data_IF_036372467217
#
_entry.id   IF_036372467217
#
_cell.length_a   1.000
_cell.length_b   1.000
_cell.length_c   1.000
_cell.angle_alpha   90.00
_cell.angle_beta   90.00
_cell.angle_gamma   90.00
#
_symmetry.space_group_name_H-M   'P 1'
#
loop_
_entity.id
_entity.type
_entity.pdbx_description
1 polymer ?
#
# COMPACT_ATOMS: atom_id res chain seq x y z
N UNK A 1 -28.54 -10.46 -31.81
CA UNK A 1 -28.68 -11.27 -30.35
C UNK A 1 -27.68 -10.30 -29.16
N UNK A 2 -26.13 -10.31 -29.38
CA UNK A 2 -25.75 -9.43 -28.35
C UNK A 2 -26.00 -7.75 -28.44
N UNK A 3 -26.74 -7.46 -28.90
CA UNK A 3 -27.37 -5.90 -28.51
C UNK A 3 -28.45 -5.99 -27.39
N UNK A 4 -29.20 -6.76 -27.39
CA UNK A 4 -30.10 -7.09 -25.98
C UNK A 4 -29.81 -7.35 -24.78
N UNK A 5 -28.38 -8.11 -24.72
CA UNK A 5 -27.91 -8.49 -23.59
C UNK A 5 -27.25 -7.59 -22.96
N UNK A 6 -26.80 -6.98 -23.98
CA UNK A 6 -25.63 -5.70 -23.43
C UNK A 6 -26.77 -4.37 -22.91
N UNK A 7 -27.56 -3.92 -23.57
CA UNK A 7 -28.55 -3.53 -23.14
C UNK A 7 -29.41 -3.39 -21.61
N UNK A 8 -29.80 -4.93 -21.81
CA UNK A 8 -30.14 -5.26 -20.15
C UNK A 8 -29.20 -4.99 -18.46
N UNK A 9 -27.97 -5.70 -19.11
CA UNK A 9 -27.03 -5.38 -18.14
C UNK A 9 -26.62 -3.57 -18.04
N UNK A 10 -26.36 -2.55 -18.56
CA UNK A 10 -26.57 -1.43 -18.42
C UNK A 10 -27.31 -1.11 -17.79
N UNK A 11 -29.12 -1.57 -17.42
CA UNK A 11 -29.71 -1.13 -16.40
C UNK A 11 -29.43 -1.93 -15.01
N UNK A 12 -28.31 -2.74 -14.71
CA UNK A 12 -28.20 -3.48 -13.90
C UNK A 12 -27.17 -2.36 -13.04
N UNK A 13 -26.16 -1.70 -14.14
CA UNK A 13 -25.22 -0.81 -13.47
C UNK A 13 -25.49 0.22 -13.74
N UNK A 14 -26.29 0.98 -12.03
CA UNK A 14 -27.20 2.19 -12.14
C UNK A 14 -26.04 3.04 -11.77
N UNK A 15 -24.74 2.78 -11.70
CA UNK A 15 -23.25 3.89 -10.99
C UNK A 15 -22.92 3.92 -12.04
N UNK A 16 -22.23 4.95 -12.34
CA UNK A 16 -21.03 5.47 -13.41
C UNK A 16 -19.93 4.59 -13.36
N UNK A 17 -19.58 4.32 -14.23
CA UNK A 17 -18.43 3.26 -13.61
C UNK A 17 -17.15 3.55 -13.65
N UNK A 18 -16.72 5.06 -13.90
CA UNK A 18 -15.47 5.73 -12.65
C UNK A 18 -15.91 5.94 -11.31
N UNK A 19 -16.93 5.53 -10.93
CA UNK A 19 -16.83 5.05 -9.21
C UNK A 19 -16.23 3.74 -9.18
N UNK A 20 -17.19 3.04 -9.99
CA UNK A 20 -16.62 1.84 -9.79
C UNK A 20 -15.02 1.46 -9.99
N UNK A 21 -14.33 1.83 -11.10
CA UNK A 21 -13.23 2.15 -11.36
C UNK A 21 -11.90 2.75 -9.94
N UNK A 22 -12.66 3.57 -9.30
CA UNK A 22 -12.35 4.73 -8.34
C UNK A 22 -12.18 3.67 -7.09
N UNK A 23 -13.23 2.49 -6.86
CA UNK A 23 -13.60 1.76 -5.59
C UNK A 23 -12.39 0.52 -5.95
N UNK A 24 -12.61 0.13 -7.08
CA UNK A 24 -11.67 -0.96 -7.66
C UNK A 24 -9.76 -0.57 -7.43
N UNK A 25 -9.33 0.87 -7.52
CA UNK A 25 -8.52 1.63 -7.83
C UNK A 25 -7.92 1.54 -5.98
N UNK A 26 -9.20 1.80 -5.07
CA UNK A 26 -8.98 1.57 -3.27
C UNK A 26 -8.97 0.52 -3.19
N UNK A 27 -9.22 -0.47 -3.92
CA UNK A 27 -8.52 -2.21 -3.11
C UNK A 27 -7.67 -2.32 -4.19
N UNK A 28 -6.91 -2.16 -4.99
CA UNK A 28 -5.67 -2.28 -5.81
C UNK A 28 -4.66 -2.04 -4.68
N UNK A 29 -4.85 -0.37 -4.34
CA UNK A 29 -3.96 -0.01 -3.22
C UNK A 29 -4.06 -0.52 -1.94
N UNK A 30 -5.32 -0.79 -1.15
CA UNK A 30 -5.09 -1.95 -0.40
C UNK A 30 -4.60 -3.09 -0.36
N UNK A 31 -4.86 -3.89 -1.16
CA UNK A 31 -3.85 -4.95 -1.45
C UNK A 31 -2.83 -4.78 -1.84
N UNK A 32 -2.46 -4.04 -2.60
CA UNK A 32 -0.60 -3.81 -2.68
C UNK A 32 0.13 -3.48 -1.10
N UNK A 33 -0.51 -2.94 -0.47
CA UNK A 33 -0.45 -2.17 1.12
C UNK A 33 -0.26 -3.33 1.71
N UNK A 34 -1.34 -3.96 1.84
CA UNK A 34 -1.44 -5.34 2.75
C UNK A 34 -0.66 -6.44 2.67
N UNK A 35 -0.24 -6.84 1.43
CA UNK A 35 0.52 -7.68 0.87
C UNK A 35 2.51 -7.39 1.48
N UNK A 36 2.61 -6.06 1.34
CA UNK A 36 3.68 -5.64 1.23
C UNK A 36 3.71 -5.55 3.15
N UNK A 37 2.91 -4.73 3.74
CA UNK A 37 3.01 -4.23 5.59
C UNK A 37 2.94 -5.83 6.33
N UNK A 38 2.10 -6.78 5.62
CA UNK A 38 2.09 -8.11 6.62
C UNK A 38 3.30 -8.49 6.84
N UNK A 39 4.35 -8.41 6.21
CA UNK A 39 5.81 -9.25 6.29
C UNK A 39 6.31 -8.38 7.46
N UNK A 40 5.75 -7.41 8.00
CA UNK A 40 6.37 -6.44 9.66
C UNK A 40 5.73 -7.20 10.80
N UNK A 41 4.43 -7.82 10.62
CA UNK A 41 4.47 -8.57 11.78
C UNK A 41 4.56 -10.18 11.68
N UNK A 42 4.95 -10.02 10.45
CA UNK A 42 5.17 -11.93 10.00
C UNK A 42 6.40 -12.39 10.64
N UNK A 43 6.98 -11.59 10.31
CA UNK A 43 8.81 -11.86 10.57
C UNK A 43 8.64 -12.06 11.89
N UNK A 44 8.19 -11.13 13.15
CA UNK A 44 8.54 -11.58 14.38
C UNK A 44 8.09 -12.88 14.91
N UNK A 45 7.41 -13.78 13.96
CA UNK A 45 6.70 -15.46 14.42
C UNK A 45 7.89 -15.78 13.12
N UNK A 46 8.55 -15.84 12.68
CA UNK A 46 9.89 -16.55 11.64
C UNK A 46 10.81 -16.39 12.81
N UNK A 47 11.21 -15.19 13.16
CA UNK A 47 12.74 -15.92 13.62
C UNK A 47 12.90 -16.02 14.82
N UNK A 48 14.05 -16.65 15.39
CA UNK A 48 13.86 -17.60 16.79
C UNK A 48 14.49 -16.19 17.86
N UNK A 49 13.61 -16.30 18.75
CA UNK A 49 14.21 -15.48 20.06
C UNK A 49 15.74 -15.50 20.15
N UNK A 50 16.23 -14.32 20.25
CA UNK A 50 17.67 -14.24 20.70
C UNK A 50 17.50 -14.07 22.10
N UNK A 51 17.84 -14.68 22.85
CA UNK A 51 18.34 -14.06 24.38
C UNK A 51 19.49 -13.68 24.15
N UNK A 52 19.00 -11.53 24.24
CA UNK A 52 20.40 -11.31 24.84
C UNK A 52 20.65 -11.24 26.16
N UNK A 53 22.18 -11.02 26.22
CA UNK A 53 22.65 -10.79 27.47
C UNK A 53 22.19 -9.33 27.88
N UNK A 54 22.36 -8.65 26.97
CA UNK A 54 21.93 -7.12 27.16
C UNK A 54 20.73 -7.13 28.19
N UNK A 55 21.07 -6.77 29.48
CA UNK A 55 20.17 -6.52 30.62
C UNK A 55 19.39 -5.26 30.07
N UNK A 56 18.37 -4.56 29.79
CA UNK A 56 17.82 -3.12 29.81
C UNK A 56 17.02 -2.84 30.91
N UNK A 57 17.66 -2.33 31.75
CA UNK A 57 16.65 -2.43 33.34
C UNK A 57 15.56 -1.99 33.16
N UNK A 58 15.35 -0.30 31.72
CA UNK A 58 13.84 -0.02 31.38
C UNK A 58 12.93 -1.22 30.77
N UNK A 59 13.50 -2.10 29.79
CA UNK A 59 12.74 -3.25 29.87
C UNK A 59 11.62 -4.17 30.57
N UNK A 60 10.52 -4.10 29.77
CA UNK A 60 9.11 -4.52 30.84
C UNK A 60 9.96 -6.11 30.95
N UNK A 61 9.54 -6.20 32.55
CA UNK A 61 9.87 -7.97 32.55
C UNK A 61 9.69 -8.99 32.03
N UNK A 62 10.12 -9.99 31.17
CA UNK A 62 9.44 -10.97 31.03
C UNK A 62 9.26 -11.95 32.26
N UNK A 63 7.82 -12.10 32.56
CA UNK A 63 7.33 -12.61 33.68
C UNK A 63 7.92 -14.36 33.35
N UNK A 64 8.59 -14.73 33.80
CA UNK A 64 9.05 -15.57 33.96
C UNK A 64 7.67 -17.01 34.55
N UNK A 65 7.26 -17.29 33.20
CA UNK A 65 6.52 -18.11 33.18
C UNK A 65 7.20 -19.72 33.59
N UNK A 66 7.61 -19.66 34.79
CA UNK A 66 7.87 -21.16 35.57
C UNK A 66 6.16 -21.65 35.93
N UNK A 67 6.21 -22.51 35.01
CA UNK A 67 5.04 -23.27 35.42
C UNK A 67 3.11 -22.98 34.68
N UNK A 68 3.77 -22.81 33.83
CA UNK A 68 2.28 -22.74 32.42
C UNK A 68 2.62 -23.46 31.68
N UNK A 69 2.78 -25.01 31.46
CA UNK A 69 2.44 -25.85 30.31
C UNK A 69 1.42 -25.53 29.49
N UNK A 70 1.55 -24.11 28.77
CA UNK A 70 0.99 -23.99 27.52
C UNK A 70 1.90 -24.06 26.49
N UNK A 71 1.60 -25.20 25.57
CA UNK A 71 2.60 -25.16 24.11
C UNK A 71 1.50 -23.83 23.36
N UNK A 72 3.19 -23.11 23.60
CA UNK A 72 3.11 -22.18 22.47
C UNK A 72 3.38 -23.06 21.44
N UNK A 73 3.72 -24.11 20.87
CA UNK A 73 3.99 -24.66 19.75
C UNK A 73 3.29 -23.95 18.78
N UNK A 74 3.81 -22.91 18.46
CA UNK A 74 4.12 -22.56 16.63
C UNK A 74 4.80 -23.41 16.05
N UNK A 75 3.98 -24.51 15.66
CA UNK A 75 4.59 -25.75 14.83
C UNK A 75 5.68 -25.26 13.93
N UNK A 76 7.39 -25.62 14.39
CA UNK A 76 7.94 -25.80 13.50
C UNK A 76 8.52 -24.72 12.18
N UNK A 77 10.16 -24.86 12.97
CA UNK A 77 10.92 -23.82 12.38
C UNK A 77 11.27 -22.56 12.52
N UNK A 78 11.05 -22.19 13.16
CA UNK A 78 12.12 -20.30 13.51
C UNK A 78 13.27 -20.36 13.10
N UNK A 79 13.87 -19.26 12.27
CA UNK A 79 15.18 -19.47 11.24
C UNK A 79 16.08 -18.55 12.36
N UNK A 80 17.23 -18.35 12.22
CA UNK A 80 18.10 -17.84 12.76
C UNK A 80 18.52 -16.32 12.11
N UNK A 81 17.99 -15.56 12.09
CA UNK A 81 17.96 -14.92 11.04
C UNK A 81 18.79 -13.42 12.21
N UNK A 82 19.76 -13.01 11.78
CA UNK A 82 20.25 -11.62 12.46
C UNK A 82 19.73 -10.41 12.31
N UNK A 83 19.14 -9.43 13.06
CA UNK A 83 18.67 -8.49 13.13
C UNK A 83 18.90 -7.38 11.82
N UNK A 84 20.01 -7.41 11.16
CA UNK A 84 20.52 -7.02 9.63
C UNK A 84 19.84 -7.80 8.63
N UNK A 85 19.97 -9.02 8.74
CA UNK A 85 19.15 -10.00 7.65
C UNK A 85 17.51 -9.45 7.45
N UNK A 86 16.77 -9.29 9.11
CA UNK A 86 15.53 -9.10 9.08
C UNK A 86 15.53 -7.82 8.32
N UNK A 87 16.28 -6.48 8.15
CA UNK A 87 16.33 -5.40 8.11
C UNK A 87 16.41 -5.46 6.18
N UNK A 88 17.46 -6.54 6.07
CA UNK A 88 17.83 -6.35 4.43
C UNK A 88 16.17 -6.99 4.03
N UNK A 89 15.63 -7.71 4.31
CA UNK A 89 14.50 -8.91 4.09
C UNK A 89 13.19 -7.83 4.04
N UNK A 90 13.44 -6.81 4.78
CA UNK A 90 12.60 -6.38 4.59
C UNK A 90 12.52 -5.24 3.85
N UNK A 91 13.99 -4.25 3.89
CA UNK A 91 14.22 -3.67 2.80
C UNK A 91 13.97 -3.60 1.19
N UNK A 92 14.49 -4.94 1.15
CA UNK A 92 14.83 -5.65 -0.46
C UNK A 92 13.25 -5.01 -1.05
N UNK A 93 12.03 -5.70 -0.86
CA UNK A 93 11.14 -4.97 -1.30
C UNK A 93 11.15 -3.24 -2.43
N UNK A 94 11.68 -2.74 -1.76
CA UNK A 94 12.02 -1.05 -2.07
C UNK A 94 13.08 -1.30 -3.03
N UNK A 95 13.62 -2.14 -3.17
CA UNK A 95 14.54 -2.13 -4.86
C UNK A 95 14.11 -2.62 -5.57
N UNK A 96 13.41 -3.41 -5.67
CA UNK A 96 12.73 -3.70 -6.79
C UNK A 96 11.58 -3.04 -7.29
N UNK A 97 10.84 -1.82 -6.23
CA UNK A 97 9.71 -1.09 -6.72
C UNK A 97 10.43 0.36 -6.94
N UNK A 98 11.16 0.81 -6.44
CA UNK A 98 11.87 1.99 -6.93
C UNK A 98 12.37 1.66 -8.77
N UNK A 99 12.87 0.45 -8.90
CA UNK A 99 13.45 0.35 -10.06
C UNK A 99 12.34 0.22 -11.44
N UNK A 100 11.06 -0.53 -10.63
CA UNK A 100 9.84 0.07 -11.86
C UNK A 100 8.98 1.10 -11.92
N UNK A 101 9.05 1.88 -10.67
CA UNK A 101 8.61 2.75 -10.55
C UNK A 101 8.01 3.79 -11.86
N UNK A 102 9.22 4.63 -12.46
CA UNK A 102 9.45 5.47 -13.54
C UNK A 102 8.85 4.35 -14.81
N UNK A 103 9.42 3.45 -15.35
CA UNK A 103 9.63 2.56 -16.47
C UNK A 103 7.69 2.39 -16.53
N UNK A 104 7.15 1.54 -15.12
CA UNK A 104 5.67 1.13 -14.80
C UNK A 104 5.31 2.48 -15.46
N UNK A 105 5.35 3.84 -15.20
CA UNK A 105 4.46 4.77 -15.80
C UNK A 105 4.70 4.93 -17.13
N UNK A 106 5.77 5.05 -18.06
CA UNK A 106 5.67 4.82 -19.67
C UNK A 106 4.97 3.54 -19.96
N UNK A 107 5.57 2.62 -19.60
CA UNK A 107 4.64 1.16 -19.85
C UNK A 107 3.07 1.26 -19.91
N UNK A 108 2.43 1.84 -19.09
CA UNK A 108 0.99 2.44 -18.39
C UNK A 108 0.34 3.62 -19.65
N UNK A 109 1.19 4.56 -20.00
CA UNK A 109 0.90 5.42 -20.93
C UNK A 109 0.59 4.51 -22.12
N UNK A 110 1.58 3.78 -22.39
CA UNK A 110 1.78 2.89 -23.78
C UNK A 110 0.91 1.86 -23.87
N UNK A 111 0.98 0.93 -23.18
CA UNK A 111 0.28 -0.48 -23.35
C UNK A 111 -1.20 -0.23 -22.45
N UNK A 112 -1.48 0.62 -21.67
CA UNK A 112 -2.35 1.09 -20.85
C UNK A 112 -2.76 0.49 -19.43
N UNK A 113 -2.99 1.56 -18.59
CA UNK A 113 -2.84 1.09 -17.02
C UNK A 113 -3.74 -0.24 -16.70
N UNK A 114 -4.86 -0.03 -17.53
CA UNK A 114 -5.60 -1.58 -16.83
C UNK A 114 -4.83 -2.81 -16.58
N UNK A 115 -4.00 -3.00 -17.77
CA UNK A 115 -2.38 -3.96 -17.87
C UNK A 115 -1.70 -4.02 -16.96
N UNK A 116 -0.68 -2.80 -16.68
CA UNK A 116 -0.03 -2.68 -16.23
C UNK A 116 -0.11 -2.89 -14.47
N UNK A 117 -1.39 -2.43 -14.37
CA UNK A 117 -1.88 -2.48 -12.77
C UNK A 117 -2.39 -4.06 -12.43
N UNK A 118 -3.16 -4.10 -13.48
CA UNK A 118 -3.27 -5.61 -13.23
C UNK A 118 -2.37 -6.98 -12.53
N UNK A 119 -1.88 -6.71 -14.22
CA UNK A 119 -0.15 -7.97 -14.17
C UNK A 119 0.70 -7.40 -12.68
N UNK A 120 1.12 -6.13 -12.45
CA UNK A 120 1.71 -5.87 -11.04
C UNK A 120 0.81 -6.51 -9.81
N UNK A 121 0.07 -6.04 -9.69
CA UNK A 121 -0.40 -6.37 -8.52
C UNK A 121 -0.86 -8.12 -8.52
N UNK A 122 -1.17 -9.19 -9.82
CA UNK A 122 -1.01 -10.41 -10.16
C UNK A 122 0.21 -10.82 -9.31
N UNK A 123 1.31 -10.46 -10.51
CA UNK A 123 2.40 -11.03 -10.04
C UNK A 123 3.38 -10.48 -8.81
N UNK A 124 2.87 -9.40 -7.77
CA UNK A 124 3.11 -9.76 -6.40
C UNK A 124 2.27 -10.70 -5.28
N UNK A 125 1.19 -11.06 -5.84
CA UNK A 125 0.31 -11.70 -5.19
C UNK A 125 0.55 -13.22 -5.45
N UNK A 126 1.19 -12.86 -6.55
CA UNK A 126 1.59 -14.85 -6.93
C UNK A 126 3.04 -15.39 -5.83
N UNK A 127 3.92 -13.97 -6.22
CA UNK A 127 5.28 -14.12 -5.39
C UNK A 127 4.95 -14.49 -3.90
N UNK A 128 3.73 -13.47 -3.50
CA UNK A 128 3.34 -13.69 -2.09
C UNK A 128 2.98 -14.78 -1.83
N UNK A 129 2.03 -15.33 -2.05
CA UNK A 129 1.66 -17.40 -2.66
C UNK A 129 2.87 -18.01 -2.02
N UNK A 130 3.93 -17.46 -3.21
CA UNK A 130 4.94 -18.42 -3.09
C UNK A 130 5.79 -18.17 -2.19
N UNK A 131 6.14 -17.01 -1.33
CA UNK A 131 7.09 -17.41 -0.02
C UNK A 131 7.17 -18.33 0.85
N UNK A 132 6.07 -18.16 1.29
CA UNK A 132 5.27 -19.94 2.46
C UNK A 132 6.46 -20.54 2.12
N UNK A 133 6.01 -21.59 0.60
CA UNK A 133 6.35 -22.64 -0.40
C UNK A 133 8.01 -22.28 -0.51
N UNK A 134 8.42 -21.40 -0.32
CA UNK A 134 10.38 -21.45 -0.87
C UNK A 134 10.56 -21.71 0.35
N UNK A 135 10.36 -20.29 1.36
CA UNK A 135 10.92 -20.31 3.16
C UNK A 135 11.14 -22.23 3.41
N UNK A 136 10.00 -22.44 2.62
CA UNK A 136 10.00 -24.34 3.75
C UNK A 136 10.51 -24.74 3.28
N UNK A 137 10.82 -25.14 1.35
CA UNK A 137 11.60 -25.87 0.77
C UNK A 137 13.49 -25.37 1.09
N UNK A 138 13.61 -23.92 1.08
CA UNK A 138 15.01 -23.62 1.36
C UNK A 138 15.56 -23.52 2.73
N UNK A 139 14.60 -24.22 3.44
CA UNK A 139 14.73 -24.31 4.96
C UNK A 139 15.42 -22.63 6.02
N UNK A 140 14.57 -21.81 5.66
CA UNK A 140 14.71 -20.69 5.77
C UNK A 140 15.91 -19.90 5.16
N UNK A 141 16.03 -20.43 3.85
CA UNK A 141 17.44 -19.51 3.62
C UNK A 141 16.92 -17.79 3.32
N UNK A 142 17.28 -17.09 4.15
CA UNK A 142 17.11 -15.27 3.75
C UNK A 142 17.61 -14.72 2.84
N UNK A 143 18.66 -15.37 1.40
CA UNK A 143 18.61 -15.02 0.01
C UNK A 143 17.74 -15.05 -0.76
N UNK A 144 16.64 -16.23 -0.62
CA UNK A 144 15.56 -16.62 -1.57
C UNK A 144 14.64 -16.09 -1.05
N UNK A 145 14.76 -15.28 -0.04
CA UNK A 145 13.45 -14.79 0.73
C UNK A 145 13.64 -12.92 -0.15
N UNK A 146 14.99 -12.70 -0.13
CA UNK A 146 15.22 -11.17 -0.29
C UNK A 146 14.88 -11.66 -2.48
N UNK A 147 15.35 -12.53 -3.05
CA UNK A 147 14.66 -12.40 -4.14
C UNK A 147 13.28 -12.55 -4.34
N UNK A 148 12.97 -13.61 -3.52
CA UNK A 148 11.59 -12.57 -3.45
C UNK A 148 10.36 -11.19 -3.22
N UNK A 149 10.90 -11.23 -2.39
CA UNK A 149 10.92 -9.79 -2.00
C UNK A 149 11.19 -8.88 -3.02
N UNK A 150 12.08 -8.81 -3.67
CA UNK A 150 12.64 -8.35 -5.22
C UNK A 150 11.97 -8.32 -6.38
N UNK A 151 11.29 -9.41 -6.41
CA UNK A 151 10.22 -9.54 -7.12
C UNK A 151 8.48 -9.38 -7.21
N UNK A 152 8.31 -9.35 -5.41
CA UNK A 152 7.00 -8.59 -5.26
C UNK A 152 7.45 -6.86 -5.46
N UNK A 153 8.39 -6.27 -4.88
CA UNK A 153 8.52 -5.04 -5.32
C UNK A 153 8.33 -4.51 -6.90
N UNK A 154 8.95 -5.21 -7.67
CA UNK A 154 9.19 -5.39 -9.21
C UNK A 154 7.64 -5.03 -9.67
N UNK A 155 6.40 -5.98 -9.28
CA UNK A 155 5.19 -5.88 -9.65
C UNK A 155 4.66 -4.66 -8.82
N UNK A 156 4.78 -4.65 -7.83
CA UNK A 156 3.93 -3.28 -6.99
C UNK A 156 4.44 -2.11 -7.08
N UNK A 157 5.36 -1.83 -7.49
CA UNK A 157 6.19 -0.39 -7.70
C UNK A 157 5.46 0.13 -8.87
N UNK A 158 4.58 -0.98 -9.96
CA UNK A 158 3.93 0.00 -11.09
C UNK A 158 2.64 0.25 -10.93
N UNK A 159 2.23 0.37 -9.83
CA UNK A 159 0.42 0.45 -8.96
C UNK A 159 0.80 1.75 -9.31
N UNK A 160 0.88 2.54 -8.54
CA UNK A 160 1.01 3.97 -8.17
C UNK A 160 1.00 4.72 -9.75
N UNK A 161 1.97 4.49 -10.70
CA UNK A 161 2.05 4.96 -11.95
C UNK A 161 0.54 4.72 -12.80
N UNK A 162 0.40 3.38 -12.99
CA UNK A 162 -0.73 2.62 -13.53
C UNK A 162 -1.94 3.58 -13.13
N UNK A 163 -2.23 3.54 -12.21
CA UNK A 163 -3.80 4.01 -11.37
C UNK A 163 -3.05 5.71 -11.57
N UNK A 164 -2.42 6.30 -11.74
CA UNK A 164 -2.65 7.66 -12.15
C UNK A 164 -2.99 7.91 -13.82
N UNK A 165 -2.06 6.86 -14.92
CA UNK A 165 -2.63 7.10 -15.90
C UNK A 165 -3.97 6.88 -16.08
N UNK A 166 -4.29 5.93 -15.48
CA UNK A 166 -6.18 5.26 -15.12
C UNK A 166 -7.02 6.51 -14.95
N UNK A 167 -6.57 7.29 -13.58
CA UNK A 167 -7.76 8.21 -13.22
C UNK A 167 -7.20 9.04 -14.51
N UNK A 168 -6.37 9.79 -14.85
CA UNK A 168 -6.04 10.48 -15.61
C UNK A 168 -6.99 10.37 -17.17
N UNK A 169 -7.57 9.05 -17.17
CA UNK A 169 -8.37 8.71 -18.50
C UNK A 169 -9.80 9.11 -18.58
N UNK A 170 -10.49 8.42 -17.41
CA UNK A 170 -11.38 8.38 -16.73
C UNK A 170 -12.03 9.11 -15.98
N UNK A 171 -10.97 10.11 -14.95
CA UNK A 171 -11.85 11.11 -13.80
C UNK A 171 -11.75 12.58 -14.65
N UNK A 172 -12.91 12.95 -14.29
CA UNK A 172 -13.01 14.70 -14.84
C UNK A 172 -11.48 15.58 -14.04
N UNK A 173 -11.37 16.73 -14.07
CA UNK A 173 -10.67 16.95 -13.80
C UNK A 173 -10.97 17.95 -12.32
N UNK A 174 -12.55 18.28 -12.46
CA UNK A 174 -13.44 18.69 -11.30
C UNK A 174 -13.44 17.47 -10.28
N UNK A 175 -13.98 16.16 -10.40
CA UNK A 175 -13.97 15.45 -9.56
C UNK A 175 -12.54 14.55 -9.27
N UNK A 176 -11.42 14.77 -10.12
CA UNK A 176 -9.93 14.34 -9.90
C UNK A 176 -9.36 14.04 -8.00
N UNK A 177 -9.70 15.07 -7.56
CA UNK A 177 -9.53 15.17 -6.35
C UNK A 177 -9.68 14.38 -5.45
N UNK A 178 -11.11 14.32 -5.57
CA UNK A 178 -11.81 13.46 -4.86
C UNK A 178 -12.06 11.95 -4.61
N UNK A 179 -11.93 11.49 -6.12
CA UNK A 179 -11.71 10.54 -6.80
C UNK A 179 -10.16 10.02 -5.89
N UNK A 180 -9.22 10.94 -6.57
CA UNK A 180 -8.14 10.50 -6.10
C UNK A 180 -7.64 10.41 -4.38
N UNK A 181 -8.56 11.25 -3.84
CA UNK A 181 -8.23 11.08 -2.56
C UNK A 181 -8.74 9.40 -1.93
N UNK A 182 -10.16 9.30 -2.86
CA UNK A 182 -10.80 7.81 -2.01
C UNK A 182 -10.01 6.84 -2.50
N UNK A 183 -9.02 6.77 -4.02
CA UNK A 183 -8.71 6.09 -3.86
C UNK A 183 -7.11 5.57 -3.23
N UNK A 184 -6.24 6.67 -2.77
CA UNK A 184 -5.37 6.99 -2.19
C UNK A 184 -5.31 6.21 -0.53
N UNK A 185 -6.63 6.72 -0.19
CA UNK A 185 -7.22 6.14 1.41
C UNK A 185 -6.66 4.93 1.51
N UNK A 186 -6.62 3.79 0.19
CA UNK A 186 -6.81 2.21 0.35
C UNK A 186 -5.17 2.48 0.99
N UNK A 187 -4.29 2.78 1.03
CA UNK A 187 -2.90 2.79 1.65
C UNK A 187 -3.49 2.55 3.27
N UNK A 188 -3.57 3.60 3.92
CA UNK A 188 -3.70 3.72 5.41
C UNK A 188 -4.80 2.69 5.59
N UNK A 189 -5.76 2.33 5.01
CA UNK A 189 -6.78 1.23 5.21
C UNK A 189 -6.17 -0.27 5.40
N UNK A 190 -5.13 -0.42 4.14
CA UNK A 190 -4.30 -1.53 4.04
C UNK A 190 -3.63 -1.73 4.65
N UNK A 191 -2.61 -0.73 5.26
CA UNK A 191 -1.75 -0.77 6.74
C UNK A 191 -2.36 -1.60 7.87
N UNK A 192 -3.76 -0.72 8.59
CA UNK A 192 -4.43 -1.29 9.02
C UNK A 192 -4.55 -2.44 9.30
N UNK A 193 -5.37 -3.17 8.04
CA UNK A 193 -5.94 -3.99 7.80
C UNK A 193 -4.61 -5.15 7.99
N UNK A 194 -3.47 -4.83 7.96
CA UNK A 194 -2.28 -5.84 7.25
C UNK A 194 -1.95 -6.04 8.67
N UNK A 195 -1.66 -5.32 9.76
CA UNK A 195 -0.92 -5.22 10.98
C UNK A 195 -2.48 -6.60 11.94
N UNK A 196 -3.89 -5.83 11.89
CA UNK A 196 -4.89 -6.37 12.99
C UNK A 196 -5.10 -7.60 12.14
N UNK A 197 -5.07 -7.93 10.89
CA UNK A 197 -5.61 -9.02 10.25
C UNK A 197 -4.17 -10.25 10.15
N UNK A 198 -3.07 -9.71 10.04
CA UNK A 198 -2.01 -10.56 10.31
C UNK A 198 -1.87 -11.08 12.09
N UNK A 199 -1.70 -10.25 12.66
CA UNK A 199 -1.92 -10.73 14.21
C UNK A 199 -2.91 -12.02 14.57
N UNK A 200 -4.61 -11.78 14.18
CA UNK A 200 -5.22 -12.27 13.85
C UNK A 200 -5.41 -13.91 13.68
N UNK A 201 -4.55 -13.82 12.30
CA UNK A 201 -4.74 -14.96 11.50
C UNK A 201 -3.21 -15.49 12.03
N UNK A 202 -1.93 -15.26 12.25
CA UNK A 202 -0.83 -15.76 12.61
C UNK A 202 -1.41 -16.52 14.16
N UNK A 203 -2.51 -15.70 14.87
CA UNK A 203 -2.45 -16.64 16.64
C UNK A 203 -3.74 -17.30 16.08
N UNK A 204 -4.30 -17.39 15.54
CA UNK A 204 -5.80 -18.25 15.08
C UNK A 204 -4.85 -19.49 14.22
N UNK A 205 -4.33 -19.51 13.75
CA UNK A 205 -3.86 -20.49 12.92
C UNK A 205 -2.31 -21.46 13.47
N UNK A 206 -1.71 -20.46 14.14
CA UNK A 206 -0.35 -20.60 14.55
C UNK A 206 0.54 -21.12 13.86
N UNK A 207 0.52 -19.86 12.53
CA UNK A 207 1.23 -20.11 11.49
C UNK A 207 1.67 -18.88 10.60
N UNK A 208 2.89 -18.58 10.36
CA UNK A 208 2.97 -17.33 9.85
C UNK A 208 2.81 -17.33 8.44
N UNK A 209 2.89 -18.48 7.57
CA UNK A 209 2.45 -18.59 6.23
C UNK A 209 0.80 -18.44 6.00
N UNK A 210 0.16 -18.48 7.11
CA UNK A 210 -1.05 -18.26 6.69
C UNK A 210 -1.85 -16.66 6.24
N UNK A 211 -0.91 -15.92 6.79
CA UNK A 211 -0.99 -14.25 6.25
C UNK A 211 -0.90 -13.83 4.80
N UNK A 212 0.24 -14.67 4.06
CA UNK A 212 0.81 -14.76 2.84
C UNK A 212 -0.33 -15.08 2.01
N UNK A 213 -0.60 -16.60 2.29
CA UNK A 213 -2.08 -17.42 1.43
C UNK A 213 -2.97 -16.53 1.79
N UNK A 214 -3.63 -15.83 2.44
CA UNK A 214 -4.75 -15.19 2.85
C UNK A 214 -4.60 -13.81 1.81
N UNK A 215 -3.33 -12.81 2.18
CA UNK A 215 -3.63 -11.67 1.30
C UNK A 215 -3.03 -12.35 -0.06
N UNK A 216 -2.04 -12.80 -0.77
CA UNK A 216 -1.69 -13.53 -2.15
C UNK A 216 -3.33 -14.05 -2.51
N UNK A 217 -4.10 -14.90 -1.74
CA UNK A 217 -5.46 -15.19 -2.51
C UNK A 217 -6.39 -13.36 -2.91
N UNK A 218 -6.48 -13.08 -1.91
CA UNK A 218 -7.05 -12.18 -2.03
C UNK A 218 -6.73 -10.78 -3.26
N UNK A 219 -5.57 -10.82 -3.10
CA UNK A 219 -5.00 -9.95 -4.92
C UNK A 219 -5.25 -10.67 -5.73
N UNK A 220 -5.44 -11.76 -6.06
CA UNK A 220 -5.60 -12.69 -7.04
C UNK A 220 -6.93 -12.68 -7.63
N UNK A 221 -7.88 -12.73 -6.33
CA UNK A 221 -9.66 -12.87 -6.45
C UNK A 221 -9.69 -11.44 -7.11
N UNK A 222 -8.66 -10.60 -6.17
CA UNK A 222 -8.97 -8.59 -6.95
C UNK A 222 -8.59 -8.47 -8.35
N UNK A 223 -7.68 -9.54 -9.05
CA UNK A 223 -7.34 -9.15 -10.22
C UNK A 223 -8.10 -9.64 -10.95
N UNK A 224 -8.44 -11.14 -10.77
CA UNK A 224 -10.08 -11.38 -11.49
C UNK A 224 -10.67 -10.40 -12.09
N UNK A 225 -11.42 -10.18 -10.51
CA UNK A 225 -12.18 -8.78 -10.51
C UNK A 225 -12.25 -7.83 -11.60
N UNK A 226 -11.01 -7.39 -10.98
CA UNK A 226 -10.10 -6.45 -12.04
C UNK A 226 -10.08 -6.97 -13.46
N UNK A 227 -10.02 -8.01 -13.99
CA UNK A 227 -9.83 -8.04 -15.25
C UNK A 227 -10.81 -8.44 -15.89
N UNK A 228 -11.81 -8.18 -15.16
CA UNK A 228 -13.26 -8.49 -16.04
C UNK A 228 -13.97 -6.84 -15.68
N UNK A 229 -14.09 -6.23 -14.84
CA UNK A 229 -14.89 -5.01 -14.58
C UNK A 229 -14.02 -3.46 -15.25
N UNK A 230 -12.85 -3.67 -15.14
CA UNK A 230 -12.27 -2.43 -15.16
C UNK A 230 -11.74 -2.08 -17.01
N UNK A 231 -11.93 -0.98 -17.47
CA UNK A 231 -11.17 -1.01 -18.81
C UNK A 231 -10.24 0.14 -18.64
N UNK A 232 -9.14 0.18 -19.91
CA UNK A 232 -7.66 1.35 -20.16
C UNK A 232 -8.60 2.48 -20.27
N UNK A 233 -9.55 2.65 -21.51
CA UNK A 233 -10.11 3.44 -21.98
C UNK A 233 -11.53 3.61 -21.88
N UNK A 234 -12.20 5.01 -21.95
CA UNK A 234 -13.96 4.59 -21.85
C UNK A 234 -14.24 4.25 -22.63
N UNK A 235 -14.00 4.77 -24.11
CA UNK A 235 -14.43 4.35 -25.38
C UNK A 235 -14.40 2.85 -25.52
N UNK A 236 -13.19 1.88 -24.90
CA UNK A 236 -13.03 0.83 -25.41
C UNK A 236 -13.52 -0.19 -24.22
N UNK A 237 -14.68 0.38 -22.83
CA UNK A 237 -15.67 -0.22 -22.02
C UNK A 237 -16.94 -0.54 -22.41
N UNK A 238 -17.37 -2.23 -22.62
CA UNK A 238 -18.41 -2.35 -23.28
C UNK A 238 -19.64 -1.90 -22.38
N UNK A 239 -19.86 -2.07 -21.31
CA UNK A 239 -21.25 -1.52 -20.57
C UNK A 239 -21.28 0.17 -19.68
N UNK A 240 -19.88 1.09 -20.60
CA UNK A 240 -20.44 2.12 -19.89
C UNK A 240 -21.64 2.82 -20.77
N UNK A 241 -22.11 3.59 -20.08
CA UNK A 241 -23.65 4.51 -20.65
C UNK A 241 -23.02 5.38 -21.90
N UNK A 242 -24.39 5.77 -22.79
CA UNK A 242 -23.75 6.74 -23.74
C UNK A 242 -23.59 8.62 -23.69
N UNK A 243 -24.27 8.43 -22.05
CA UNK A 243 -24.69 9.30 -21.29
C UNK A 243 -23.26 9.35 -20.64
N UNK A 244 -22.59 8.87 -19.74
CA UNK A 244 -21.25 9.36 -19.36
C UNK A 244 -20.06 9.42 -20.02
N UNK A 245 -19.95 8.48 -21.39
CA UNK A 245 -19.35 8.59 -22.03
C UNK A 245 -19.16 10.48 -23.09
N UNK A 246 -20.34 10.60 -23.46
CA UNK A 246 -20.00 11.90 -23.76
C UNK A 246 -20.14 13.18 -23.02
N UNK A 247 -20.33 12.63 -21.58
CA UNK A 247 -19.81 13.74 -20.50
C UNK A 247 -18.67 13.68 -20.10
N UNK A 248 -17.55 12.62 -19.96
CA UNK A 248 -16.47 12.45 -20.33
C UNK A 248 -15.62 12.70 -21.42
N UNK A 249 -16.06 12.89 -22.55
CA UNK A 249 -15.61 13.46 -24.25
C UNK A 249 -15.71 14.62 -23.87
N UNK A 250 -16.47 15.13 -23.12
CA UNK A 250 -16.78 16.58 -22.87
C UNK A 250 -15.74 17.25 -21.95
N UNK A 251 -15.88 17.16 -21.33
CA UNK A 251 -14.68 17.48 -20.02
C UNK A 251 -13.39 17.06 -20.38
N UNK A 252 -13.09 16.36 -21.48
CA UNK A 252 -11.81 15.79 -21.86
C UNK A 252 -11.32 15.99 -23.11
N UNK A 253 -12.12 17.44 -23.87
CA UNK A 253 -11.87 17.79 -25.00
C UNK A 253 -10.97 18.60 -25.40
N UNK A 254 -10.65 19.02 -23.83
CA UNK A 254 -9.41 20.16 -24.05
C UNK A 254 -8.28 19.66 -23.90
N UNK A 255 -8.11 18.88 -23.13
CA UNK A 255 -6.81 17.61 -22.77
C UNK A 255 -6.03 17.09 -24.24
N UNK A 256 -5.34 17.83 -24.76
CA UNK A 256 -4.85 17.26 -25.76
C UNK A 256 -4.09 16.56 -25.12
N UNK A 257 -3.52 15.35 -25.79
CA UNK A 257 -2.58 14.02 -26.22
C UNK A 257 -1.34 15.48 -26.55
N UNK A 258 -0.97 16.03 -26.16
CA UNK A 258 0.39 16.93 -27.07
C UNK A 258 1.42 16.33 -26.74
N UNK A 259 2.34 15.54 -27.92
CA UNK A 259 3.38 14.75 -27.83
C UNK A 259 4.80 15.80 -27.65
N UNK A 260 4.25 16.76 -27.23
CA UNK A 260 5.42 17.69 -26.17
C UNK A 260 6.22 16.51 -25.48
N UNK A 261 7.30 16.61 -25.76
CA UNK A 261 8.34 16.00 -25.27
C UNK A 261 8.35 16.44 -23.66
N UNK A 262 8.64 15.26 -22.55
CA UNK A 262 8.41 15.96 -21.13
C UNK A 262 9.82 16.26 -20.68
N UNK A 263 10.08 17.57 -20.14
CA UNK A 263 10.69 18.77 -20.20
C UNK A 263 11.55 18.14 -18.98
N UNK A 264 12.37 17.25 -18.84
CA UNK A 264 13.07 16.47 -17.51
C UNK A 264 14.24 17.26 -17.10
N UNK A 265 14.64 18.36 -17.84
CA UNK A 265 15.45 18.95 -17.51
C UNK A 265 14.83 19.95 -16.52
N UNK A 266 14.28 20.84 -17.03
CA UNK A 266 13.25 21.90 -16.46
C UNK A 266 12.40 21.20 -15.12
N UNK A 267 12.12 20.13 -15.41
CA UNK A 267 11.89 19.31 -13.83
C UNK A 267 12.77 19.06 -12.62
N UNK A 268 14.14 18.22 -13.32
CA UNK A 268 14.94 18.17 -12.29
C UNK A 268 15.87 19.40 -12.02
N UNK A 269 15.54 20.83 -12.36
CA UNK A 269 16.05 22.17 -12.32
C UNK A 269 15.22 22.77 -11.42
N UNK A 270 14.10 22.94 -10.57
CA UNK A 270 12.94 23.00 -10.19
C UNK A 270 12.96 23.07 -8.47
N UNK A 271 12.98 24.39 -8.56
CA UNK A 271 13.44 24.15 -6.41
C UNK A 271 12.20 23.52 -5.86
N UNK A 272 11.06 23.74 -6.15
CA UNK A 272 9.70 23.67 -5.64
C UNK A 272 9.58 21.78 -5.17
N UNK A 273 10.00 21.21 -6.77
CA UNK A 273 10.06 19.93 -6.97
C UNK A 273 10.89 19.49 -5.51
N UNK A 274 12.30 19.59 -5.58
CA UNK A 274 13.33 19.48 -4.72
C UNK A 274 12.44 19.61 -3.29
N UNK A 275 11.92 20.40 -2.94
CA UNK A 275 11.31 20.75 -1.60
C UNK A 275 10.41 19.85 -1.33
N UNK A 276 9.80 19.35 -2.34
CA UNK A 276 8.34 18.73 -2.07
C UNK A 276 9.45 16.89 -1.92
N UNK A 277 10.62 16.88 -2.35
CA UNK A 277 11.33 15.30 -2.57
C UNK A 277 11.86 15.22 -0.98
N UNK A 278 12.23 16.43 -0.48
CA UNK A 278 13.36 16.46 0.67
C UNK A 278 12.09 16.09 1.75
N UNK A 279 10.96 16.65 1.70
CA UNK A 279 9.51 16.82 2.37
C UNK A 279 8.88 14.91 2.37
N UNK A 280 9.25 14.77 1.43
CA UNK A 280 8.66 13.47 1.03
C UNK A 280 9.08 12.41 1.70
N UNK A 281 10.38 12.17 1.37
CA UNK A 281 11.94 11.55 2.35
C UNK A 281 11.40 12.03 4.12
N UNK A 282 11.12 12.64 4.52
CA UNK A 282 10.93 12.67 5.86
C UNK A 282 9.85 12.47 6.21
N UNK A 283 8.96 12.21 5.24
CA UNK A 283 7.70 11.69 6.14
C UNK A 283 7.95 10.47 5.39
N UNK A 284 8.29 9.57 4.81
CA UNK A 284 8.63 8.45 4.34
C UNK A 284 8.86 7.49 5.24
N UNK A 285 10.60 8.20 5.65
CA UNK A 285 11.39 7.84 6.45
C UNK A 285 10.51 7.43 7.64
N UNK A 286 9.89 8.34 8.62
CA UNK A 286 9.48 8.33 9.39
C UNK A 286 7.76 7.15 10.03
N UNK A 287 7.40 7.25 8.47
CA UNK A 287 6.44 6.11 8.36
C UNK A 287 6.90 4.66 8.11
N UNK A 288 7.54 4.53 7.46
CA UNK A 288 8.75 3.02 7.51
C UNK A 288 9.53 2.76 8.50
N UNK A 289 9.98 3.24 9.17
CA UNK A 289 10.23 3.03 10.60
C UNK A 289 8.97 2.85 11.59
N UNK A 290 8.38 3.54 11.86
CA UNK A 290 7.00 2.56 12.07
C UNK A 290 6.44 1.67 11.84
N UNK A 291 6.22 1.15 10.73
CA UNK A 291 5.81 0.11 10.17
C UNK A 291 6.94 -1.13 10.08
N UNK A 292 7.84 -0.88 10.38
CA UNK A 292 9.13 -2.22 10.20
C UNK A 292 9.54 -2.18 11.56
N UNK A 293 9.62 -1.42 12.68
CA UNK A 293 9.96 -1.16 14.13
C UNK A 293 9.71 -1.37 14.91
N UNK A 294 8.43 -1.10 15.12
CA UNK A 294 7.17 -0.78 15.96
C UNK A 294 6.72 -2.18 16.41
N UNK A 295 6.51 -3.18 15.01
CA UNK A 295 6.26 -4.22 15.88
C UNK A 295 7.13 -5.17 16.27
N UNK A 296 7.91 -4.94 15.91
CA UNK A 296 9.73 -5.54 16.25
C UNK A 296 9.57 -5.52 17.88
N UNK A 297 9.77 -3.91 18.39
CA UNK A 297 9.86 -3.44 19.56
C UNK A 297 8.47 -4.23 20.70
N UNK A 298 7.41 -3.86 20.19
CA UNK A 298 6.29 -4.27 20.96
C UNK A 298 6.66 -5.80 21.22
N UNK A 299 6.74 -6.70 20.28
CA UNK A 299 7.23 -8.19 20.46
C UNK A 299 8.63 -8.45 21.16
N UNK A 300 9.50 -7.55 21.16
CA UNK A 300 10.83 -8.23 21.61
C UNK A 300 10.76 -7.08 23.22
N UNK A 301 10.65 -6.41 23.04
CA UNK A 301 10.98 -5.48 24.61
C UNK A 301 10.01 -5.52 25.24
N UNK A 302 8.31 -5.13 24.52
CA UNK A 302 7.05 -5.35 25.22
C UNK A 302 6.83 -6.27 25.57
N UNK A 303 7.11 -7.40 24.92
CA UNK A 303 6.40 -9.20 25.02
C UNK A 303 4.74 -9.30 25.08
N UNK A 304 4.64 -8.27 23.94
CA UNK A 304 3.01 -8.55 23.61
C UNK A 304 3.09 -9.84 22.92
N UNK A 305 1.86 -10.57 22.83
CA UNK A 305 1.78 -11.61 21.73
C UNK A 305 0.90 -11.19 20.69
N UNK A 306 1.40 -11.99 19.85
CA UNK A 306 1.14 -11.67 18.02
C UNK A 306 0.07 -11.04 17.56
N UNK A 307 -1.47 -11.04 18.70
CA UNK A 307 -2.54 -11.01 18.87
C UNK A 307 -2.88 -9.22 19.00
N UNK A 308 -2.65 -8.93 20.38
CA UNK A 308 -2.18 -7.62 20.69
C UNK A 308 -1.06 -6.72 19.96
N UNK A 309 0.07 -7.32 19.47
CA UNK A 309 1.05 -6.71 18.58
C UNK A 309 0.51 -6.39 17.24
N UNK A 310 -0.40 -6.99 16.51
CA UNK A 310 -0.95 -6.68 15.28
C UNK A 310 -2.15 -5.13 15.65
N UNK A 311 -2.71 -5.53 16.82
CA UNK A 311 -3.56 -4.85 17.33
C UNK A 311 -3.10 -3.28 17.74
N UNK A 312 -2.30 -3.49 18.09
CA UNK A 312 -1.64 -1.88 18.72
C UNK A 312 -0.54 -1.50 17.96
N UNK A 313 -0.22 -2.14 16.74
CA UNK A 313 0.53 -1.56 15.59
C UNK A 313 -0.14 -0.96 14.89
N UNK A 314 -1.72 -1.32 14.68
CA UNK A 314 -2.10 -0.44 14.13
C UNK A 314 -2.89 0.59 14.44
N UNK A 315 -3.07 0.80 15.90
CA UNK A 315 -3.41 2.33 16.86
C UNK A 315 -2.95 3.57 15.41
N UNK A 316 -1.56 3.83 15.77
CA UNK A 316 -1.34 5.08 14.93
C UNK A 316 -1.44 5.41 13.66
N UNK A 317 -1.75 4.32 12.95
CA UNK A 317 -2.08 4.21 11.38
C UNK A 317 -3.76 5.25 11.24
N UNK A 318 -4.20 4.40 12.32
CA UNK A 318 -5.79 5.08 12.98
C UNK A 318 -5.67 6.44 12.91
N UNK A 319 -4.78 6.45 14.27
CA UNK A 319 -4.96 8.01 14.22
C UNK A 319 -4.50 8.91 13.20
N UNK A 320 -3.26 8.44 12.63
CA UNK A 320 -3.05 9.22 11.51
C UNK A 320 -3.68 9.35 10.36
N UNK A 321 -4.76 8.61 10.43
CA UNK A 321 -5.68 8.61 9.09
C UNK A 321 -6.90 9.64 9.70
N UNK A 322 -7.59 9.50 10.87
CA UNK A 322 -8.69 10.62 11.53
C UNK A 322 -7.63 12.23 11.52
N UNK A 323 -6.66 12.09 12.25
CA UNK A 323 -5.75 13.03 12.41
C UNK A 323 -5.52 13.56 10.75
N UNK A 324 -5.69 13.00 9.98
CA UNK A 324 -5.40 13.29 8.30
C UNK A 324 -6.61 13.82 8.20
N UNK A 325 -7.69 13.38 8.12
CA UNK A 325 -8.84 14.27 7.93
C UNK A 325 -9.81 15.55 8.84
N UNK A 326 -9.12 15.45 9.69
CA UNK A 326 -9.75 16.86 10.49
C UNK A 326 -8.55 18.04 10.04
N UNK A 327 -7.42 17.70 9.96
CA UNK A 327 -6.38 18.61 9.11
C UNK A 327 -7.29 19.01 7.84
N UNK A 328 -7.02 18.17 7.18
CA UNK A 328 -7.63 18.09 5.76
C UNK A 328 -9.41 19.66 5.79
N UNK A 329 -10.23 18.94 6.81
CA UNK A 329 -11.27 19.58 6.83
C UNK A 329 -11.49 21.16 7.41
N UNK A 330 -10.12 21.20 8.48
CA UNK A 330 -9.98 22.58 8.68
C UNK A 330 -9.22 23.64 7.89
N UNK A 331 -8.22 22.58 6.98
CA UNK A 331 -7.25 23.53 6.23
C UNK A 331 -8.52 23.85 4.61
N UNK A 332 -9.10 23.18 4.60
CA UNK A 332 -10.21 23.70 3.77
C UNK A 332 -11.42 24.75 4.13
N UNK A 333 -11.57 24.43 5.27
CA UNK A 333 -12.24 25.53 5.94
C UNK A 333 -11.62 27.11 5.84
N UNK A 334 -10.27 27.13 6.23
CA UNK A 334 -9.47 28.19 6.50
C UNK A 334 -9.49 28.90 5.10
N UNK A 335 -9.57 28.16 4.12
CA UNK A 335 -9.43 28.47 2.77
C UNK A 335 -10.42 29.18 2.30
N UNK A 336 -11.22 28.39 2.53
CA UNK A 336 -12.50 28.83 1.76
C UNK A 336 -13.20 29.84 2.61
N UNK A 337 -12.79 30.54 3.99
CA UNK A 337 -12.92 31.79 4.90
C UNK A 337 -12.21 32.51 4.64
N UNK A 338 -11.11 32.39 3.86
CA UNK A 338 -10.45 33.67 3.19
C UNK A 338 -9.40 34.07 4.35
N UNK A 339 -9.08 33.21 5.54
CA UNK A 339 -8.04 33.50 6.75
C UNK A 339 -6.75 33.07 6.20
N UNK A 340 -6.49 32.51 5.02
CA UNK A 340 -5.58 32.09 4.79
C UNK A 340 -5.03 32.06 3.49
N UNK A 341 -4.21 32.14 2.33
CA UNK A 341 -3.62 32.21 0.88
C UNK A 341 -3.21 30.51 0.87
N UNK A 342 -3.75 29.57 -0.25
CA UNK A 342 -3.28 28.52 -0.59
C UNK A 342 -2.06 28.33 -0.77
N UNK A 343 -1.29 29.08 -0.72
CA UNK A 343 0.23 28.82 -0.78
C UNK A 343 0.95 28.82 0.53
N UNK A 344 -0.01 29.51 1.50
CA UNK A 344 0.65 29.74 2.83
C UNK A 344 0.17 28.16 3.30
N UNK A 345 -1.34 28.02 3.61
CA UNK A 345 -1.76 26.97 3.75
C UNK A 345 -0.65 25.67 3.38
N UNK A 346 -0.92 25.82 2.11
CA UNK A 346 0.15 24.19 2.15
C UNK A 346 1.56 24.33 2.49
N UNK A 347 2.00 25.32 2.75
CA UNK A 347 3.25 25.76 3.25
C UNK A 347 3.36 25.16 5.01
N UNK A 348 2.76 25.58 5.48
CA UNK A 348 2.02 25.60 6.94
C UNK A 348 2.24 24.66 7.69
N UNK A 349 0.78 23.99 6.77
CA UNK A 349 0.51 22.47 7.24
C UNK A 349 1.84 21.58 7.03
N UNK A 350 2.33 21.22 5.80
CA UNK A 350 3.38 20.67 5.80
C UNK A 350 4.38 20.44 6.37
N UNK A 351 5.39 21.55 6.78
CA UNK A 351 5.76 22.01 7.83
C UNK A 351 5.61 21.88 9.22
N UNK A 352 4.53 21.66 9.36
CA UNK A 352 3.97 21.76 10.93
C UNK A 352 3.90 19.97 11.07
N UNK A 353 3.77 19.51 9.63
CA UNK A 353 3.30 17.75 10.01
C UNK A 353 4.80 17.01 9.82
N UNK A 354 5.99 17.86 9.40
CA UNK A 354 7.03 17.33 9.55
C UNK A 354 7.87 17.62 10.59
N UNK A 355 7.28 18.81 11.37
CA UNK A 355 8.14 19.03 12.76
C UNK A 355 7.42 18.25 13.76
N UNK A 356 5.75 17.62 13.73
CA UNK A 356 5.56 16.98 14.86
C UNK A 356 6.05 15.82 14.83
N UNK A 357 6.19 14.99 13.14
CA UNK A 357 6.91 13.59 13.00
C UNK A 357 8.13 13.64 13.77
N UNK A 358 9.29 14.53 13.71
CA UNK A 358 10.32 15.02 14.30
C UNK A 358 10.57 14.22 15.86
N UNK A 359 9.38 14.98 16.63
CA UNK A 359 8.90 15.16 17.97
C UNK A 359 9.05 13.76 18.82
N UNK A 360 8.53 12.57 17.74
CA UNK A 360 7.82 11.75 18.37
C UNK A 360 8.90 10.52 18.08
N UNK A 361 9.90 10.83 17.45
CA UNK A 361 11.10 10.71 17.63
C UNK A 361 12.14 10.85 18.75
#
# INVERSE_FOLDING_TARGET
>A
MQTGCRKCLTKFFIIPQRYVLSIMGFFAILNAYTMRVSLSIAITEMVQRHKSDFYDPDACSVFDIHNSTSPHTVSDELYPWTSKQQGIILSAFYWGYVLTHIPGGVIAEKFGGKHVLGLGILSTSIFTLLTPFVIYITEGNWVWFVVLRVLEGFGEGTTFPALNAILSKWVPLSERSKLGTLVYAGSQIGTVLANSISGALIHSTRTWASVFYFFGCMGCLWTLLWTLLCYSDPESHPFISTEEKDYLKKQMAGISKDNRKIPWTAILTSVPIWALVAAQIGHDWGFFAMVTDLPIYLKEVLHFNVKQNGFLSSIPYIVMWIVSLVTAYICDMLITKKCMSISFARKFFSTFGMYLLNLIY
#
